data_IF_266107659673
#
_entry.id   IF_266107659673
#
_cell.length_a   1.000
_cell.length_b   1.000
_cell.length_c   1.000
_cell.angle_alpha   90.00
_cell.angle_beta   90.00
_cell.angle_gamma   90.00
#
_symmetry.space_group_name_H-M   'P 1'
#
loop_
_entity.id
_entity.type
_entity.pdbx_description
1 polymer ?
#
# COMPACT_ATOMS: atom_id res chain seq x y z
N UNK A 1 18.42 49.02 -12.18
CA UNK A 1 18.70 48.02 -12.94
C UNK A 1 19.76 47.19 -12.10
N UNK A 2 20.25 46.19 -11.98
CA UNK A 2 20.99 45.49 -11.43
C UNK A 2 21.75 44.38 -12.63
N UNK A 3 22.88 44.73 -13.35
CA UNK A 3 23.17 44.11 -15.26
C UNK A 3 24.04 42.89 -13.90
N UNK A 4 23.08 41.84 -13.74
CA UNK A 4 23.83 40.39 -12.96
C UNK A 4 24.63 39.85 -14.35
N UNK A 5 25.77 40.10 -14.85
CA UNK A 5 26.57 40.22 -15.52
C UNK A 5 27.12 38.51 -14.61
N UNK A 6 26.35 36.97 -15.35
CA UNK A 6 26.46 36.11 -15.12
C UNK A 6 28.53 35.29 -15.17
N UNK A 7 29.36 35.84 -14.40
CA UNK A 7 30.53 35.36 -14.58
C UNK A 7 30.69 33.51 -14.98
N UNK A 8 31.37 32.80 -16.20
CA UNK A 8 31.19 31.64 -16.36
C UNK A 8 31.50 30.80 -15.39
N UNK A 9 32.42 31.06 -14.28
CA UNK A 9 31.92 30.69 -13.04
C UNK A 9 31.09 30.61 -12.07
N UNK A 10 29.89 31.44 -11.92
CA UNK A 10 28.98 31.39 -11.35
C UNK A 10 28.10 30.36 -12.39
N UNK A 11 28.02 30.75 -13.19
CA UNK A 11 27.24 29.05 -14.40
C UNK A 11 27.71 27.76 -13.88
N UNK A 12 29.30 27.65 -14.04
CA UNK A 12 29.59 26.48 -13.83
C UNK A 12 29.22 25.67 -12.10
N UNK A 13 29.45 26.81 -11.41
CA UNK A 13 28.52 26.59 -10.02
C UNK A 13 27.17 26.27 -10.29
N UNK A 14 26.10 26.91 -10.46
CA UNK A 14 24.65 26.35 -10.39
C UNK A 14 24.63 24.99 -10.93
N UNK A 15 25.12 24.94 -11.91
CA UNK A 15 25.74 23.80 -12.77
C UNK A 15 25.68 22.70 -11.82
N UNK A 16 26.67 22.70 -11.25
CA UNK A 16 27.36 21.64 -10.74
C UNK A 16 26.27 21.63 -9.07
N UNK A 17 25.79 22.74 -8.49
CA UNK A 17 24.55 23.22 -7.13
C UNK A 17 23.53 21.52 -8.13
N UNK A 18 22.93 21.80 -9.26
CA UNK A 18 22.13 21.35 -9.73
C UNK A 18 22.16 19.74 -10.21
N UNK A 19 23.23 19.79 -10.21
CA UNK A 19 24.11 18.46 -10.85
C UNK A 19 23.92 17.30 -9.60
N UNK A 20 24.67 18.23 -8.08
CA UNK A 20 24.39 17.23 -7.14
C UNK A 20 23.34 17.29 -6.31
N UNK A 21 22.36 18.52 -6.73
CA UNK A 21 20.95 18.51 -6.08
C UNK A 21 20.11 16.78 -6.77
N UNK A 22 20.66 16.68 -8.25
CA UNK A 22 20.04 15.46 -8.82
C UNK A 22 20.49 13.96 -8.25
N UNK A 23 21.83 14.33 -7.37
CA UNK A 23 22.75 13.39 -7.15
C UNK A 23 22.11 12.56 -5.63
N UNK A 24 21.30 13.57 -4.86
CA UNK A 24 20.33 13.17 -3.65
C UNK A 24 18.60 12.01 -4.34
N UNK A 25 18.62 12.71 -5.24
CA UNK A 25 17.05 11.04 -5.18
C UNK A 25 17.67 9.93 -5.84
N UNK A 26 18.02 9.20 -4.38
CA UNK A 26 18.36 7.54 -4.08
C UNK A 26 16.90 7.46 -4.52
N UNK A 27 16.54 7.00 -5.25
CA UNK A 27 15.35 5.74 -5.70
C UNK A 27 15.63 4.59 -4.86
N UNK A 28 15.23 4.71 -3.62
CA UNK A 28 15.11 3.14 -2.59
C UNK A 28 13.45 2.29 -3.24
N UNK A 29 13.54 2.37 -4.16
CA UNK A 29 12.24 1.86 -4.74
C UNK A 29 12.27 0.72 -5.44
N UNK A 30 12.36 -0.70 -5.03
CA UNK A 30 11.76 -1.83 -6.17
C UNK A 30 11.41 -2.73 -4.84
N UNK A 31 12.63 -3.08 -3.96
CA UNK A 31 12.85 -4.10 -2.87
C UNK A 31 11.66 -4.23 -1.73
N UNK A 32 10.36 -3.47 -1.60
CA UNK A 32 9.58 -3.76 -0.24
C UNK A 32 8.98 -5.11 -0.41
N UNK A 33 9.15 -5.99 0.29
CA UNK A 33 8.55 -6.67 0.69
C UNK A 33 7.66 -7.21 1.45
N UNK A 34 6.45 -7.54 0.56
CA UNK A 34 4.47 -7.51 1.40
C UNK A 34 4.64 -9.04 1.80
N UNK A 35 3.49 -8.40 2.55
CA UNK A 35 3.05 -10.23 2.92
C UNK A 35 1.46 -9.73 3.33
N UNK A 36 0.45 -10.83 3.12
CA UNK A 36 -0.58 -10.71 3.09
C UNK A 36 -0.93 -12.15 3.89
N UNK A 37 -2.09 -12.32 4.60
CA UNK A 37 -3.12 -13.96 5.14
C UNK A 37 -4.10 -13.21 5.37
N UNK A 38 -4.98 -14.23 5.22
CA UNK A 38 -6.37 -14.45 5.49
C UNK A 38 -6.56 -16.01 6.73
N UNK A 39 -7.30 -15.47 7.82
CA UNK A 39 -7.91 -16.77 8.12
C UNK A 39 -9.29 -17.27 7.69
N UNK A 40 -9.23 -18.65 7.80
CA UNK A 40 -10.79 -18.62 7.53
C UNK A 40 -10.56 -20.30 8.64
N UNK A 41 -11.89 -19.96 9.51
CA UNK A 41 -11.61 -21.19 10.74
C UNK A 41 -10.11 -20.78 11.41
N UNK A 42 -9.66 -22.53 10.99
CA UNK A 42 -8.74 -22.18 11.77
C UNK A 42 -7.03 -21.89 10.75
N UNK A 43 -7.52 -22.32 9.54
CA UNK A 43 -6.44 -22.12 8.46
C UNK A 43 -6.43 -21.32 8.46
N UNK A 44 -4.93 -20.70 8.08
CA UNK A 44 -4.03 -19.15 7.56
C UNK A 44 -3.74 -19.51 6.22
N UNK A 45 -4.58 -19.01 5.44
CA UNK A 45 -3.88 -18.52 3.84
C UNK A 45 -2.96 -17.80 3.61
N UNK A 46 -2.05 -17.18 3.23
CA UNK A 46 -1.05 -15.99 3.05
C UNK A 46 -0.58 -16.28 1.70
N UNK A 47 0.13 -14.88 1.00
CA UNK A 47 1.38 -14.83 0.17
C UNK A 47 2.46 -13.71 0.55
N UNK A 48 3.64 -14.38 -0.26
CA UNK A 48 4.52 -13.15 -0.04
C UNK A 48 5.15 -12.62 -1.44
N UNK A 49 5.56 -11.19 -1.56
CA UNK A 49 5.61 -10.68 -2.76
C UNK A 49 6.46 -9.53 -2.63
N UNK A 50 7.21 -8.78 -3.93
CA UNK A 50 7.95 -7.75 -3.67
C UNK A 50 6.81 -6.46 -4.00
N UNK A 51 6.53 -5.67 -3.90
CA UNK A 51 6.39 -4.53 -4.61
C UNK A 51 6.45 -4.34 -5.95
N UNK A 52 5.43 -4.58 -6.62
CA UNK A 52 5.16 -4.60 -8.13
C UNK A 52 4.68 -6.04 -8.42
N UNK A 53 4.16 -6.66 -7.62
CA UNK A 53 3.25 -7.85 -7.71
C UNK A 53 4.21 -9.34 -8.26
N UNK A 54 5.90 -9.15 -7.97
CA UNK A 54 6.33 -10.28 -7.90
C UNK A 54 6.78 -11.37 -6.54
N UNK A 55 6.05 -12.86 -7.22
CA UNK A 55 5.96 -13.56 -6.24
C UNK A 55 7.18 -13.96 -5.67
N UNK A 56 7.52 -14.09 -4.12
CA UNK A 56 8.54 -14.88 -3.45
C UNK A 56 8.55 -16.19 -3.50
N UNK A 57 9.47 -17.42 -3.71
CA UNK A 57 9.61 -18.76 -3.57
C UNK A 57 10.32 -18.88 -2.16
N UNK A 58 10.38 -20.23 -2.06
CA UNK A 58 11.35 -20.67 -0.75
C UNK A 58 11.74 -19.56 0.45
N UNK A 59 11.03 -18.79 0.85
CA UNK A 59 10.96 -18.12 1.93
C UNK A 59 10.38 -18.43 3.07
N UNK A 60 11.40 -18.44 4.13
CA UNK A 60 10.65 -18.42 5.45
C UNK A 60 9.46 -17.59 6.24
N UNK A 61 8.36 -17.79 6.83
CA UNK A 61 7.02 -17.13 7.36
C UNK A 61 7.14 -17.93 8.55
N UNK A 62 7.89 -16.87 9.71
CA UNK A 62 7.61 -17.61 11.14
C UNK A 62 6.75 -16.78 11.28
N UNK A 63 5.46 -17.88 12.68
CA UNK A 63 4.35 -18.15 12.91
C UNK A 63 4.26 -17.65 14.50
N UNK A 64 3.60 -16.38 14.53
CA UNK A 64 4.02 -16.28 16.30
C UNK A 64 2.35 -16.53 16.93
N UNK A 65 2.35 -16.61 17.79
CA UNK A 65 1.08 -16.63 18.78
C UNK A 65 1.42 -15.59 20.29
N UNK A 66 0.97 -14.66 20.77
CA UNK A 66 1.05 -14.59 21.88
C UNK A 66 2.55 -14.37 22.16
N UNK A 67 3.33 -13.38 21.16
CA UNK A 67 4.49 -13.37 21.05
C UNK A 67 5.70 -14.39 20.98
N UNK A 68 4.90 -15.48 20.83
CA UNK A 68 6.12 -16.60 21.00
C UNK A 68 5.92 -17.85 19.76
N UNK A 69 7.37 -17.67 19.16
CA UNK A 69 6.99 -18.19 17.38
C UNK A 69 6.94 -19.65 17.63
N UNK A 70 5.49 -20.15 17.35
CA UNK A 70 5.11 -21.62 17.40
C UNK A 70 5.40 -22.17 16.04
N UNK A 71 5.87 -21.68 15.16
CA UNK A 71 5.79 -22.37 13.48
C UNK A 71 6.81 -21.58 12.95
N UNK A 72 7.15 -22.24 11.65
CA UNK A 72 7.96 -21.63 10.49
C UNK A 72 7.57 -22.28 8.96
N UNK A 73 6.70 -21.96 8.20
CA UNK A 73 6.27 -22.19 6.90
C UNK A 73 7.03 -21.68 5.83
N UNK A 74 7.70 -22.37 4.56
CA UNK A 74 7.62 -21.94 3.78
C UNK A 74 6.70 -21.89 2.27
N UNK A 75 6.95 -20.52 1.61
CA UNK A 75 6.35 -20.16 0.49
C UNK A 75 6.76 -21.46 -0.41
N UNK A 76 5.73 -21.52 -1.03
CA UNK A 76 5.81 -22.37 -2.78
C UNK A 76 5.89 -21.39 -3.86
N UNK A 77 6.18 -22.02 -4.75
CA UNK A 77 6.16 -21.84 -6.32
C UNK A 77 5.56 -20.74 -6.80
N UNK A 78 4.04 -20.18 -6.05
CA UNK A 78 3.78 -18.94 -6.44
C UNK A 78 3.86 -17.90 -5.36
N UNK A 79 4.44 -18.58 -4.37
CA UNK A 79 5.02 -17.24 -3.30
C UNK A 79 3.97 -17.64 -2.10
N UNK A 80 2.94 -18.37 -2.16
CA UNK A 80 2.33 -18.75 -1.15
C UNK A 80 2.37 -20.08 -0.24
N UNK A 81 1.47 -19.85 0.91
CA UNK A 81 1.90 -20.93 2.50
C UNK A 81 0.55 -20.64 3.08
N UNK A 82 0.28 -21.91 3.88
CA UNK A 82 -0.86 -22.07 4.51
C UNK A 82 -0.43 -22.84 6.05
N UNK A 83 -1.04 -22.82 6.82
CA UNK A 83 -0.80 -22.95 8.00
C UNK A 83 -1.88 -23.06 9.00
N UNK A 84 -2.43 -24.85 9.68
CA UNK A 84 -3.35 -24.88 10.47
C UNK A 84 -3.42 -24.49 11.55
N UNK A 85 -3.97 -23.04 12.50
CA UNK A 85 -3.82 -22.67 13.72
C UNK A 85 -4.32 -23.94 14.37
N UNK A 86 -4.05 -24.30 15.84
CA UNK A 86 -4.00 -24.94 16.48
C UNK A 86 -5.64 -24.84 17.64
N UNK A 87 -5.45 -22.93 17.97
CA UNK A 87 -6.59 -22.41 18.54
C UNK A 87 -6.97 -21.32 18.00
N UNK A 88 -8.01 -20.69 18.33
CA UNK A 88 -8.68 -19.12 17.84
C UNK A 88 -7.54 -17.83 18.54
N UNK A 89 -7.59 -17.01 17.85
CA UNK A 89 -6.90 -15.98 18.59
C UNK A 89 -6.27 -15.09 17.64
N UNK A 90 -4.81 -13.85 18.13
CA UNK A 90 -4.11 -13.33 17.30
C UNK A 90 -2.41 -13.88 16.71
N UNK A 91 -2.62 -14.11 15.61
CA UNK A 91 -1.06 -14.61 14.85
C UNK A 91 -0.69 -13.89 14.49
N UNK A 92 0.81 -13.54 14.89
CA UNK A 92 1.82 -12.74 14.29
C UNK A 92 2.46 -13.23 12.91
N UNK A 93 2.20 -13.11 11.55
CA UNK A 93 2.88 -13.55 10.47
C UNK A 93 4.50 -12.71 10.13
N UNK A 94 5.75 -13.21 9.90
CA UNK A 94 6.88 -12.42 9.77
C UNK A 94 7.89 -13.30 8.71
N UNK A 95 7.50 -12.77 7.56
CA UNK A 95 8.63 -13.27 6.07
C UNK A 95 9.81 -12.40 5.97
N UNK A 96 11.21 -12.88 5.88
CA UNK A 96 12.27 -12.71 6.03
C UNK A 96 12.70 -13.10 4.29
N UNK A 97 13.04 -12.63 3.85
CA UNK A 97 13.96 -12.44 2.65
C UNK A 97 15.09 -12.51 2.42
N UNK A 98 15.56 -12.67 3.72
CA UNK A 98 17.32 -11.83 4.01
C UNK A 98 17.86 -10.42 4.18
N UNK A 99 19.03 -10.04 3.94
CA UNK A 99 19.28 -8.86 3.73
C UNK A 99 18.20 -7.62 4.27
N UNK A 100 17.60 -7.76 5.38
CA UNK A 100 16.82 -6.53 5.50
C UNK A 100 15.12 -6.39 5.29
N UNK A 101 14.93 -7.38 4.14
CA UNK A 101 13.55 -7.63 3.50
C UNK A 101 12.90 -8.55 4.41
N UNK A 102 12.04 -7.73 5.28
CA UNK A 102 11.43 -8.82 6.40
C UNK A 102 9.76 -7.83 6.50
N UNK A 103 8.97 -8.59 6.29
CA UNK A 103 7.45 -7.98 6.04
C UNK A 103 6.45 -8.69 7.07
N UNK A 104 5.93 -7.98 7.97
CA UNK A 104 4.97 -8.62 9.15
C UNK A 104 3.15 -8.07 9.15
N UNK A 105 2.57 -8.54 9.24
CA UNK A 105 1.08 -9.45 9.53
C UNK A 105 0.75 -9.56 10.47
N UNK A 106 -0.28 -9.22 11.05
CA UNK A 106 -1.34 -9.54 12.07
C UNK A 106 -2.81 -9.83 11.23
N UNK A 107 -3.12 -11.29 11.89
CA UNK A 107 -4.49 -11.84 11.17
C UNK A 107 -4.99 -12.60 12.93
N UNK A 108 -6.36 -12.52 12.66
CA UNK A 108 -7.38 -12.57 13.77
C UNK A 108 -7.31 -14.45 13.29
N UNK A 109 -7.02 -15.35 13.89
CA UNK A 109 -8.29 -16.87 13.99
C UNK A 109 -8.62 -16.79 14.82
N UNK A 110 -10.28 -17.28 14.07
CA UNK A 110 -11.28 -17.04 14.92
C UNK A 110 -11.99 -18.68 14.31
N UNK A 111 -11.66 -19.81 15.33
CA UNK A 111 -12.13 -20.99 15.33
C UNK A 111 -14.17 -21.06 15.28
N UNK A 112 -14.23 -21.37 14.01
CA UNK A 112 -15.20 -21.12 13.58
C UNK A 112 -16.48 -21.97 14.58
N UNK A 113 -16.62 -21.80 15.68
CA UNK A 113 -17.74 -21.94 16.31
C UNK A 113 -18.85 -20.97 16.70
N UNK A 114 -20.24 -21.35 16.00
CA UNK A 114 -21.01 -20.67 16.41
C UNK A 114 -20.97 -20.02 17.61
N UNK A 115 -21.38 -18.53 17.71
CA UNK A 115 -21.41 -17.45 18.93
C UNK A 115 -20.29 -16.34 18.64
N UNK A 116 -20.61 -15.45 18.09
CA UNK A 116 -19.72 -14.51 18.19
C UNK A 116 -19.12 -13.97 19.56
N UNK A 117 -18.68 -12.42 19.85
CA UNK A 117 -18.40 -12.45 21.39
C UNK A 117 -19.17 -11.31 22.31
N UNK A 118 -19.59 -12.66 23.16
CA UNK A 118 -20.33 -12.16 24.56
C UNK A 118 -19.56 -10.30 25.22
N UNK A 119 -20.20 -9.32 25.20
CA UNK A 119 -19.76 -8.21 25.48
C UNK A 119 -20.44 -7.93 27.31
N UNK A 120 -19.42 -7.97 28.41
CA UNK A 120 -19.79 -8.13 29.80
C UNK A 120 -21.12 -7.06 29.79
N UNK A 121 -22.08 -7.76 30.54
CA UNK A 121 -23.02 -6.52 30.78
C UNK A 121 -23.15 -7.07 32.33
N UNK A 122 -23.15 -5.81 33.11
CA UNK A 122 -22.96 -5.71 34.78
C UNK A 122 -24.10 -6.61 35.61
N UNK A 123 -23.89 -7.13 36.52
CA UNK A 123 -24.70 -7.90 37.67
C UNK A 123 -26.00 -7.06 37.47
N UNK A 124 -27.51 -8.08 37.30
CA UNK A 124 -28.61 -8.22 38.55
C UNK A 124 -29.25 -7.50 38.95
N UNK A 125 -30.43 -7.90 39.22
CA UNK A 125 -31.27 -9.07 39.44
C UNK A 125 -32.96 -9.24 38.41
N UNK A 126 -33.25 -10.59 38.58
CA UNK A 126 -34.49 -11.07 38.05
C UNK A 126 -35.78 -10.55 39.07
N UNK A 127 -37.01 -11.16 38.23
CA UNK A 127 -37.29 -12.25 38.59
C UNK A 127 -38.37 -13.21 37.35
N UNK A 128 -37.97 -14.28 37.40
CA UNK A 128 -38.67 -15.62 36.95
C UNK A 128 -39.83 -15.23 36.61
N UNK A 129 -40.93 -16.01 35.37
CA UNK A 129 -41.87 -16.73 34.54
C UNK A 129 -41.73 -16.72 33.59
N UNK A 130 -42.20 -18.09 33.16
CA UNK A 130 -42.46 -18.69 31.83
C UNK A 130 -40.99 -19.44 30.83
N UNK A 131 -40.36 -20.11 31.56
CA UNK A 131 -39.26 -20.97 31.43
C UNK A 131 -39.83 -22.34 30.48
N UNK A 132 -40.34 -22.12 29.38
CA UNK A 132 -40.69 -24.06 28.89
C UNK A 132 -40.97 -23.75 27.47
N UNK A 133 -41.99 -22.59 26.76
CA UNK A 133 -41.72 -22.34 25.46
C UNK A 133 -41.13 -21.54 24.83
N UNK A 134 -39.96 -20.75 25.98
CA UNK A 134 -38.88 -19.88 24.94
C UNK A 134 -37.66 -20.67 25.02
N UNK A 135 -36.92 -21.54 24.73
CA UNK A 135 -36.13 -22.83 24.75
C UNK A 135 -36.09 -23.05 23.61
N UNK A 136 -37.34 -23.65 23.04
CA UNK A 136 -38.02 -24.68 21.92
C UNK A 136 -37.92 -23.39 20.57
N UNK A 137 -37.66 -22.37 20.73
CA UNK A 137 -38.20 -21.45 19.62
C UNK A 137 -36.92 -20.77 19.31
N UNK A 138 -35.98 -20.48 20.37
CA UNK A 138 -34.90 -19.80 20.73
C UNK A 138 -33.59 -20.73 20.26
N UNK A 139 -33.66 -22.30 20.20
CA UNK A 139 -32.72 -23.41 19.58
C UNK A 139 -33.00 -23.51 18.08
N UNK A 140 -34.57 -23.56 17.36
CA UNK A 140 -34.74 -23.55 16.38
C UNK A 140 -34.25 -22.44 15.34
N UNK A 141 -34.28 -20.88 15.59
CA UNK A 141 -33.96 -19.38 15.50
C UNK A 141 -32.42 -19.61 15.66
N UNK A 142 -31.47 -20.80 16.61
CA UNK A 142 -30.12 -20.41 16.55
C UNK A 142 -29.86 -21.06 15.22
N UNK A 143 -30.31 -22.10 15.63
CA UNK A 143 -29.75 -23.34 14.15
C UNK A 143 -30.17 -22.90 12.60
N UNK A 144 -31.27 -21.95 12.44
CA UNK A 144 -31.73 -21.32 11.26
C UNK A 144 -30.76 -20.23 10.87
N UNK A 145 -30.26 -19.45 12.04
CA UNK A 145 -29.33 -18.69 12.12
C UNK A 145 -27.99 -18.95 11.69
N UNK A 146 -27.39 -20.06 12.37
CA UNK A 146 -26.37 -20.64 12.03
C UNK A 146 -26.05 -21.24 10.69
N UNK A 147 -27.06 -21.75 10.35
CA UNK A 147 -27.29 -22.35 8.81
C UNK A 147 -27.27 -21.31 7.61
N UNK A 148 -27.65 -20.10 7.93
CA UNK A 148 -27.76 -18.54 7.21
C UNK A 148 -26.24 -18.09 6.93
N UNK A 149 -25.47 -17.46 8.05
CA UNK A 149 -24.36 -17.63 8.27
C UNK A 149 -23.10 -18.49 7.90
N UNK A 150 -23.22 -19.40 8.19
CA UNK A 150 -22.36 -21.18 6.89
C UNK A 150 -22.30 -20.70 6.47
N UNK A 151 -23.81 -20.50 5.06
CA UNK A 151 -23.76 -20.48 3.96
C UNK A 151 -23.53 -19.17 3.38
N UNK A 152 -23.23 -18.14 4.24
CA UNK A 152 -22.82 -16.93 3.96
C UNK A 152 -21.26 -16.50 3.80
N UNK A 153 -20.93 -17.43 4.90
CA UNK A 153 -19.30 -17.12 4.76
C UNK A 153 -18.92 -18.57 3.89
N UNK A 154 -19.51 -19.33 3.23
CA UNK A 154 -18.90 -20.33 2.20
C UNK A 154 -19.20 -19.55 1.08
N UNK A 155 -20.09 -18.50 0.92
CA UNK A 155 -19.80 -17.36 -0.48
C UNK A 155 -19.15 -16.38 -0.16
N UNK A 156 -18.52 -16.13 0.39
CA UNK A 156 -17.43 -14.78 0.81
C UNK A 156 -16.37 -15.61 0.33
N UNK A 157 -15.78 -16.60 0.59
CA UNK A 157 -14.33 -18.02 0.60
C UNK A 157 -13.75 -16.69 -1.22
N UNK A 158 -14.98 -17.16 -1.97
CA UNK A 158 -14.28 -17.03 -3.31
C UNK A 158 -14.12 -15.47 -3.32
N UNK A 159 -14.80 -14.40 -2.65
CA UNK A 159 -14.34 -13.16 -2.62
C UNK A 159 -12.92 -12.79 -1.80
N UNK A 160 -12.55 -13.24 -0.70
CA UNK A 160 -11.31 -12.59 -0.20
C UNK A 160 -10.24 -13.46 -1.40
N UNK A 161 -10.26 -14.40 -2.18
CA UNK A 161 -9.44 -14.59 -3.36
C UNK A 161 -9.23 -13.69 -3.94
N UNK A 162 -10.54 -13.20 -5.00
CA UNK A 162 -10.56 -11.79 -5.58
C UNK A 162 -9.71 -10.24 -4.60
N UNK A 163 -10.00 -10.37 -3.48
CA UNK A 163 -9.62 -8.94 -3.05
C UNK A 163 -8.41 -8.93 -3.02
N UNK A 164 -7.53 -10.55 -2.96
CA UNK A 164 -5.70 -10.86 -2.97
C UNK A 164 -5.43 -10.14 -3.98
N UNK A 165 -6.00 -11.05 -5.13
CA UNK A 165 -5.57 -10.47 -6.51
C UNK A 165 -6.07 -9.47 -6.87
N UNK A 166 -6.75 -8.48 -6.53
CA UNK A 166 -6.65 -7.55 -6.65
C UNK A 166 -5.83 -6.16 -6.26
N UNK A 167 -5.59 -6.38 -4.75
CA UNK A 167 -4.96 -5.85 -4.13
C UNK A 167 -3.30 -5.72 -4.92
N UNK A 168 -3.36 -7.25 -5.58
CA UNK A 168 -1.99 -6.90 -6.39
C UNK A 168 -1.57 -6.95 -7.49
N UNK A 169 -2.43 -6.41 -8.25
CA UNK A 169 -2.92 -5.57 -8.93
C UNK A 169 -2.72 -4.26 -8.99
N UNK A 170 -3.18 -4.03 -7.91
CA UNK A 170 -2.70 -2.67 -7.66
C UNK A 170 -1.30 -2.13 -7.49
N UNK A 171 -1.19 -2.63 -6.91
CA UNK A 171 0.83 -2.33 -6.11
C UNK A 171 1.22 -3.05 -7.70
N UNK A 172 0.96 -3.37 -8.97
CA UNK A 172 1.72 -3.31 -10.06
C UNK A 172 1.38 -2.24 -10.98
N UNK A 173 0.33 -1.67 -11.12
CA UNK A 173 -0.37 -0.42 -11.68
C UNK A 173 0.56 0.85 -10.97
N UNK A 174 0.86 0.51 -9.22
CA UNK A 174 1.12 2.11 -8.96
C UNK A 174 2.41 1.94 -8.95
N UNK A 175 3.12 0.85 -9.03
CA UNK A 175 4.46 1.02 -9.40
C UNK A 175 4.57 1.52 -10.95
N UNK A 176 3.88 1.68 -12.40
CA UNK A 176 3.96 1.72 -13.16
C UNK A 176 3.31 3.47 -13.57
N UNK A 177 2.53 3.58 -13.10
CA UNK A 177 2.05 4.87 -12.68
C UNK A 177 3.21 6.03 -12.11
N UNK A 178 3.53 5.76 -10.98
CA UNK A 178 4.96 6.49 -10.77
C UNK A 178 5.58 6.64 -11.40
N UNK A 179 6.42 5.90 -12.17
CA UNK A 179 7.56 6.31 -13.36
C UNK A 179 6.82 7.18 -14.20
N UNK A 180 5.80 6.78 -14.72
CA UNK A 180 4.50 8.31 -15.57
C UNK A 180 5.32 9.38 -14.97
N UNK A 181 4.15 9.57 -14.17
CA UNK A 181 4.66 11.05 -12.85
C UNK A 181 6.16 11.63 -12.67
N UNK A 182 7.42 10.60 -12.73
CA UNK A 182 8.47 10.68 -12.50
C UNK A 182 8.65 11.69 -13.70
N UNK A 183 8.84 10.84 -15.26
CA UNK A 183 8.72 11.34 -16.30
C UNK A 183 8.10 12.43 -16.53
N UNK A 184 6.85 12.19 -16.38
CA UNK A 184 6.10 13.60 -16.79
C UNK A 184 6.47 15.09 -15.92
N UNK A 185 6.86 15.04 -14.80
CA UNK A 185 7.20 16.18 -14.02
C UNK A 185 8.92 16.35 -14.65
N UNK A 186 9.70 15.27 -15.09
CA UNK A 186 11.25 16.27 -15.50
C UNK A 186 11.03 16.46 -16.48
N UNK A 187 10.01 16.00 -17.81
CA UNK A 187 9.80 16.70 -19.06
C UNK A 187 8.78 18.04 -18.69
N UNK A 188 7.96 18.27 -17.15
CA UNK A 188 7.13 19.80 -17.08
C UNK A 188 8.50 20.85 -16.82
N UNK A 189 9.47 19.92 -15.94
CA UNK A 189 10.86 20.98 -15.98
C UNK A 189 11.89 21.66 -17.03
N UNK A 190 12.06 20.47 -17.80
CA UNK A 190 12.63 20.81 -18.97
C UNK A 190 11.49 21.26 -20.31
N UNK A 191 10.51 20.97 -20.36
CA UNK A 191 9.57 21.91 -21.08
C UNK A 191 9.58 23.40 -20.67
N UNK A 192 9.23 23.38 -19.60
CA UNK A 192 9.15 25.17 -19.07
C UNK A 192 10.33 26.12 -19.38
N UNK A 193 11.45 25.23 -18.63
CA UNK A 193 12.79 26.00 -18.93
C UNK A 193 12.96 26.20 -20.72
N UNK A 194 13.22 24.90 -21.18
CA UNK A 194 13.21 25.27 -23.05
C UNK A 194 12.55 26.30 -23.14
N UNK A 195 11.30 26.05 -23.05
CA UNK A 195 10.36 27.64 -23.76
C UNK A 195 10.77 28.74 -23.12
N UNK A 196 11.21 29.13 -22.16
CA UNK A 196 11.49 30.20 -21.40
C UNK A 196 13.00 30.22 -21.84
N UNK A 197 14.43 29.70 -22.33
CA UNK A 197 15.52 29.76 -22.90
C UNK A 197 14.88 30.19 -24.40
N UNK A 198 13.89 29.50 -25.13
CA UNK A 198 13.02 30.02 -26.86
C UNK A 198 13.27 31.41 -26.41
N UNK A 199 11.77 31.67 -25.50
CA UNK A 199 11.87 33.32 -25.32
C UNK A 199 12.77 34.10 -25.48
N UNK A 200 13.25 33.71 -24.59
CA UNK A 200 14.55 34.70 -24.67
C UNK A 200 15.25 35.22 -25.56
N UNK A 201 16.12 33.86 -26.22
CA UNK A 201 16.59 33.65 -27.72
C UNK A 201 15.78 34.85 -28.34
N UNK A 202 14.13 34.72 -28.65
CA UNK A 202 13.73 35.47 -29.70
C UNK A 202 13.67 37.33 -29.43
N UNK A 203 13.46 37.26 -28.08
CA UNK A 203 13.26 38.68 -27.61
C UNK A 203 14.80 39.61 -27.73
N UNK A 204 16.22 38.71 -27.20
CA UNK A 204 17.34 39.04 -27.39
C UNK A 204 17.14 39.49 -29.10
N UNK A 205 17.18 38.29 -30.19
CA UNK A 205 17.25 38.55 -31.43
C UNK A 205 16.82 39.68 -31.83
N UNK A 206 15.61 39.76 -31.63
CA UNK A 206 14.32 40.66 -31.67
C UNK A 206 15.21 42.28 -31.65
N UNK A 207 15.57 42.50 -30.34
CA UNK A 207 16.12 43.82 -29.86
C UNK A 207 17.58 44.06 -30.64
N UNK A 208 18.02 42.84 -31.37
CA UNK A 208 19.80 43.37 -32.07
C UNK A 208 19.22 43.75 -33.64
N UNK A 209 17.88 43.20 -33.86
CA UNK A 209 17.63 43.55 -35.25
C UNK A 209 17.07 45.10 -35.34
N UNK A 210 16.62 45.67 -34.33
CA UNK A 210 15.60 47.00 -34.22
C UNK A 210 16.26 48.20 -33.60
N UNK A 211 17.81 48.10 -33.41
CA UNK A 211 18.32 48.71 -32.05
C UNK A 211 17.66 49.91 -31.61
N UNK A 212 16.29 49.40 -30.94
CA UNK A 212 15.39 50.28 -29.70
C UNK A 212 14.99 49.02 -28.91
N UNK A 213 14.75 49.58 -27.89
CA UNK A 213 14.51 48.68 -26.62
C UNK A 213 13.11 48.60 -26.30
N UNK A 214 12.31 47.82 -26.46
CA UNK A 214 10.62 47.67 -26.08
C UNK A 214 10.33 47.80 -24.70
N UNK A 215 11.07 48.34 -24.07
CA UNK A 215 10.48 48.13 -23.26
C UNK A 215 8.64 47.89 -22.80
N UNK A 216 8.62 46.18 -22.07
CA UNK A 216 7.46 46.02 -21.87
C UNK A 216 6.09 47.06 -21.62
N UNK A 217 5.54 47.68 -22.33
CA UNK A 217 4.31 49.00 -22.64
C UNK A 217 3.59 48.10 -22.10
N UNK A 218 3.05 47.32 -20.50
CA UNK A 218 1.91 47.21 -20.48
C UNK A 218 1.66 48.49 -19.21
N UNK A 219 0.66 49.05 -19.54
CA UNK A 219 -0.66 50.06 -18.87
C UNK A 219 -0.52 51.29 -19.44
N UNK A 220 -1.50 51.55 -20.46
CA UNK A 220 -2.24 52.64 -20.17
C UNK A 220 -3.52 52.26 -20.80
N UNK A 221 -4.38 52.09 -19.75
CA UNK A 221 -5.74 52.22 -19.45
C UNK A 221 -6.45 53.80 -19.07
N UNK A 222 -7.18 54.16 -20.08
CA UNK A 222 -7.86 55.05 -19.75
C UNK A 222 -9.30 54.76 -19.89
#
# INVERSE_FOLDING_TARGET
MNDITMNKGGILFYFSIILLGLLWFENVQAHRLKLFASAQGLEIKGSVYFAGGVSVKEISVDIYFNETKIAQVTTDSQGQFSYLASHSGDYQLVANAGSGHVARFRVQVTEASETAPDVPVALRPSPVQTATEAIENAQVDQYRHDMEVAHLERALQPLHAQLFELQKQIDAYEAKIRWHDILGGLGYIFGVAGLWLWWQTRCFSLKNKNGEDPSCTSQKVR
#
